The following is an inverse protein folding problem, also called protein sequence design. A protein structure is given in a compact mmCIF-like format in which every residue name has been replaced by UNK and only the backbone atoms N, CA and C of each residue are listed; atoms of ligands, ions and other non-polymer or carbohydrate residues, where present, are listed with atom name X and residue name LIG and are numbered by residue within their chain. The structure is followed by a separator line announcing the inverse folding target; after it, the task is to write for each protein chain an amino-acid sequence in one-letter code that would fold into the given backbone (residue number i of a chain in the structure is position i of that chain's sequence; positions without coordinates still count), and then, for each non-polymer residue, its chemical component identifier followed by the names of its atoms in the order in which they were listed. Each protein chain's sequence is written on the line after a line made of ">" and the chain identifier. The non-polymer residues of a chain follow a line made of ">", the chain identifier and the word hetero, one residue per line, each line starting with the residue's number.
data_IF_758554859468
#
_entry.id   IF_758554859468
#
_cell.length_a   1.000
_cell.length_b   1.000
_cell.length_c   1.000
_cell.angle_alpha   90.00
_cell.angle_beta   90.00
_cell.angle_gamma   90.00
#
_symmetry.space_group_name_H-M   'P 1'
#
loop_
_entity.id
_entity.type
_entity.pdbx_description
1 polymer ?
#
# COMPACT_ATOMS: atom_id res chain seq x y z
N UNK A 1 14.72 -18.49 -28.69
CA UNK A 1 13.08 -17.53 -28.26
C UNK A 1 13.09 -16.62 -27.77
N UNK A 2 13.14 -14.96 -28.00
CA UNK A 2 12.57 -13.47 -27.57
C UNK A 2 11.47 -13.96 -26.87
N UNK A 3 11.74 -13.93 -24.68
CA UNK A 3 10.52 -14.09 -24.04
C UNK A 3 9.23 -13.28 -23.92
N UNK A 4 8.28 -13.35 -23.79
CA UNK A 4 7.23 -12.59 -23.94
C UNK A 4 7.67 -11.48 -22.75
N UNK A 5 8.07 -11.19 -22.07
CA UNK A 5 8.52 -10.50 -20.68
C UNK A 5 9.52 -9.73 -21.25
N UNK A 6 10.38 -10.08 -22.13
CA UNK A 6 11.34 -9.22 -22.91
C UNK A 6 10.43 -8.59 -24.24
N UNK A 7 9.49 -8.69 -24.84
CA UNK A 7 8.70 -8.32 -25.55
C UNK A 7 7.93 -6.63 -24.62
N UNK A 8 7.68 -7.00 -23.95
CA UNK A 8 6.96 -5.57 -22.94
C UNK A 8 8.01 -4.78 -22.35
N UNK A 9 9.84 -5.09 -22.89
CA UNK A 9 10.68 -4.26 -22.12
C UNK A 9 11.07 -2.91 -23.44
N UNK A 10 10.74 -1.87 -23.10
CA UNK A 10 11.05 -0.63 -24.11
C UNK A 10 12.58 -0.73 -24.73
N UNK A 11 13.06 -0.85 -25.61
CA UNK A 11 14.37 -1.01 -26.88
C UNK A 11 15.69 0.08 -26.06
N UNK A 12 15.18 1.48 -25.25
CA UNK A 12 15.98 1.97 -24.28
C UNK A 12 16.55 1.19 -23.15
N UNK A 13 15.53 0.44 -22.55
CA UNK A 13 15.69 -0.53 -21.65
C UNK A 13 16.43 -1.53 -22.04
N UNK A 14 16.39 -1.91 -22.90
CA UNK A 14 16.92 -3.64 -23.52
C UNK A 14 18.30 -3.01 -23.99
N UNK A 15 18.46 -1.97 -24.26
CA UNK A 15 20.22 -1.38 -24.94
C UNK A 15 20.95 -0.75 -23.64
N UNK A 16 20.29 -0.60 -22.62
CA UNK A 16 20.84 0.24 -21.16
C UNK A 16 22.20 -0.76 -20.64
N UNK A 17 22.94 -0.19 -20.38
CA UNK A 17 23.82 -1.00 -19.69
C UNK A 17 24.20 -0.55 -18.26
N UNK A 18 24.00 -0.78 -17.32
CA UNK A 18 24.29 -0.40 -15.86
C UNK A 18 25.48 0.58 -15.62
N UNK A 19 24.59 1.79 -15.00
CA UNK A 19 26.02 2.57 -14.83
C UNK A 19 27.30 1.97 -14.53
N UNK A 20 28.54 2.13 -14.54
CA UNK A 20 29.65 1.40 -14.11
C UNK A 20 30.14 2.46 -13.30
N UNK A 21 30.05 2.43 -11.34
CA UNK A 21 30.28 3.09 -10.70
C UNK A 21 31.64 2.60 -10.14
N UNK A 22 32.44 3.77 -9.07
CA UNK A 22 33.88 2.89 -8.75
C UNK A 22 33.62 1.78 -7.78
N UNK A 23 32.75 1.93 -6.96
CA UNK A 23 32.25 0.86 -6.28
C UNK A 23 31.85 -0.59 -6.96
N UNK A 24 31.04 -0.28 -7.85
CA UNK A 24 30.70 -1.61 -8.82
C UNK A 24 32.01 -2.21 -9.41
N UNK A 25 32.59 -1.33 -10.40
CA UNK A 25 33.78 -1.91 -10.85
C UNK A 25 35.09 -2.66 -9.81
N UNK A 26 34.82 -2.49 -8.52
CA UNK A 26 35.61 -2.71 -7.47
C UNK A 26 37.08 -2.59 -7.49
N UNK A 27 37.89 -3.13 -6.87
CA UNK A 27 39.38 -3.39 -6.81
C UNK A 27 39.63 -4.00 -5.29
N UNK A 28 40.78 -4.44 -4.94
CA UNK A 28 41.05 -4.83 -3.53
C UNK A 28 42.54 -3.81 -3.30
N UNK A 29 42.04 -3.48 -2.37
CA UNK A 29 43.29 -2.57 -1.66
C UNK A 29 43.19 -1.80 -0.63
N UNK A 30 43.83 -1.34 0.23
CA UNK A 30 43.69 -0.47 1.38
C UNK A 30 43.78 0.65 1.58
N UNK A 31 43.90 1.19 0.19
CA UNK A 31 43.67 2.92 -0.26
C UNK A 31 42.58 3.03 -0.96
N UNK A 32 41.53 3.46 -1.07
CA UNK A 32 40.13 3.77 -1.47
C UNK A 32 40.37 5.22 -2.07
N UNK A 33 40.61 5.74 -3.16
CA UNK A 33 40.69 6.90 -4.04
C UNK A 33 40.56 7.28 -5.76
N UNK A 34 39.15 6.55 -5.54
CA UNK A 34 38.24 6.28 -6.86
C UNK A 34 36.73 6.62 -7.03
N UNK A 35 36.34 7.24 -5.83
CA UNK A 35 34.92 7.97 -6.29
C UNK A 35 34.70 9.10 -5.54
N UNK A 36 35.59 9.93 -5.26
CA UNK A 36 36.09 11.11 -5.42
C UNK A 36 35.57 11.73 -3.65
N UNK A 37 35.42 10.75 -2.83
CA UNK A 37 34.94 10.31 -1.46
C UNK A 37 36.19 11.55 -0.45
N UNK A 38 36.09 11.94 0.41
CA UNK A 38 36.72 12.27 1.75
C UNK A 38 36.98 11.26 2.23
N UNK A 39 38.28 11.08 2.24
CA UNK A 39 39.17 10.08 3.08
C UNK A 39 38.95 9.74 4.30
N UNK A 40 38.67 11.05 5.15
CA UNK A 40 38.62 10.48 6.44
C UNK A 40 36.92 11.17 6.76
N UNK A 41 35.93 10.91 7.83
CA UNK A 41 34.88 11.01 8.44
C UNK A 41 35.13 12.67 8.93
N UNK A 42 34.57 13.29 8.87
CA UNK A 42 34.26 14.57 9.69
C UNK A 42 33.62 14.48 11.02
N UNK A 43 32.19 13.65 10.31
CA UNK A 43 31.73 14.25 11.35
C UNK A 43 32.33 13.42 12.49
N UNK A 44 31.87 13.79 13.69
CA UNK A 44 32.28 12.40 14.72
C UNK A 44 31.57 11.73 14.74
N UNK A 45 32.00 10.72 14.63
CA UNK A 45 31.57 9.04 14.33
C UNK A 45 32.34 7.81 13.65
N UNK A 46 32.95 7.29 14.00
CA UNK A 46 33.54 6.48 13.18
C UNK A 46 32.90 4.87 12.28
N UNK A 47 31.78 5.71 11.64
CA UNK A 47 30.45 5.31 11.36
C UNK A 47 30.53 5.34 9.67
N UNK A 48 31.20 5.66 9.42
CA UNK A 48 31.94 5.14 7.85
C UNK A 48 31.57 5.98 6.75
N UNK A 49 30.12 7.09 7.14
CA UNK A 49 29.25 7.78 6.38
C UNK A 49 30.18 8.68 4.98
N UNK A 50 31.14 8.99 5.29
CA UNK A 50 31.82 9.83 4.20
C UNK A 50 32.41 8.78 3.03
N UNK A 51 32.34 7.25 3.02
CA UNK A 51 32.38 6.72 1.96
C UNK A 51 30.88 6.09 1.15
N UNK A 52 30.55 5.52 0.16
CA UNK A 52 29.85 5.66 -0.64
C UNK A 52 28.76 3.97 0.03
N UNK A 53 28.31 3.60 0.38
CA UNK A 53 27.27 2.44 0.33
C UNK A 53 27.47 1.61 -0.98
N UNK A 54 27.06 0.33 -0.32
CA UNK A 54 27.40 -1.07 -1.86
C UNK A 54 26.41 -0.47 -2.60
N UNK A 55 26.52 -0.58 -4.08
CA UNK A 55 26.16 -0.27 -5.31
C UNK A 55 24.66 -0.51 -5.04
N UNK A 56 24.34 -1.96 -4.94
CA UNK A 56 23.24 -2.66 -5.00
C UNK A 56 22.88 -3.07 -3.57
N UNK A 57 22.38 -2.62 -2.72
CA UNK A 57 22.25 -3.05 -0.63
C UNK A 57 22.16 -4.66 -0.71
N UNK A 58 22.52 -5.55 -1.64
CA UNK A 58 22.52 -6.97 -1.49
C UNK A 58 22.42 -7.97 -0.53
N UNK A 59 22.94 -7.15 1.22
CA UNK A 59 22.97 -8.12 1.75
C UNK A 59 21.30 -8.14 3.10
N UNK A 60 20.76 -6.22 2.33
CA UNK A 60 19.18 -6.46 3.09
C UNK A 60 18.32 -7.03 2.35
N UNK A 61 18.94 -6.67 0.90
CA UNK A 61 17.78 -8.16 -0.20
C UNK A 61 18.12 -9.79 0.09
N UNK A 62 19.23 -10.15 0.78
CA UNK A 62 19.27 -11.42 0.90
C UNK A 62 18.77 -11.53 2.28
N UNK A 63 18.88 -11.00 3.29
CA UNK A 63 18.41 -10.76 4.54
C UNK A 63 16.71 -11.09 4.32
N UNK A 64 15.94 -10.09 3.19
CA UNK A 64 14.63 -10.09 3.05
C UNK A 64 14.09 -11.27 2.76
N UNK A 65 14.97 -11.56 1.49
CA UNK A 65 14.83 -13.14 1.08
C UNK A 65 14.69 -14.26 1.91
N UNK A 66 15.39 -14.21 3.25
CA UNK A 66 15.72 -15.15 3.56
C UNK A 66 13.79 -14.80 4.59
N UNK A 67 13.67 -14.18 5.15
CA UNK A 67 12.32 -13.77 5.69
C UNK A 67 11.67 -14.16 5.37
N UNK A 68 11.16 -13.95 3.56
CA UNK A 68 10.01 -14.43 2.82
C UNK A 68 10.53 -16.14 2.68
N UNK A 69 11.17 -16.63 3.01
CA UNK A 69 11.51 -17.90 3.06
C UNK A 69 11.20 -18.32 1.39
N UNK A 70 11.70 -17.90 0.39
CA UNK A 70 11.47 -17.78 -1.12
C UNK A 70 12.83 -17.51 -1.95
N UNK A 71 12.90 -18.47 -3.02
CA UNK A 71 14.29 -18.21 -4.05
C UNK A 71 14.05 -17.18 -4.74
N UNK A 72 12.69 -16.36 -5.19
CA UNK A 72 12.75 -15.30 -6.01
C UNK A 72 13.70 -14.19 -6.25
N UNK A 73 14.01 -13.50 -7.15
CA UNK A 73 14.98 -12.66 -6.74
C UNK A 73 14.05 -11.65 -6.33
N UNK A 74 15.22 -11.26 -5.15
CA UNK A 74 14.79 -9.99 -4.72
C UNK A 74 15.67 -8.49 -4.83
N UNK A 75 15.42 -7.35 -4.84
CA UNK A 75 15.76 -5.80 -4.61
C UNK A 75 15.36 -5.14 -3.86
N UNK A 76 16.47 -4.39 -3.20
CA UNK A 76 15.78 -3.48 -2.19
C UNK A 76 15.35 -1.82 -3.02
N UNK A 77 14.66 -1.38 -2.71
CA UNK A 77 13.87 0.07 -3.19
C UNK A 77 14.08 0.60 -1.92
N UNK A 78 13.68 2.22 -2.39
CA UNK A 78 13.20 3.40 -1.40
C UNK A 78 11.79 3.06 -1.28
N UNK A 79 11.27 2.17 -0.97
CA UNK A 79 10.15 1.99 -0.53
C UNK A 79 9.79 1.38 -1.72
N UNK A 80 8.06 1.11 -1.26
CA UNK A 80 6.95 1.01 -2.42
C UNK A 80 6.75 1.19 -3.45
N UNK A 81 6.89 2.75 -3.22
CA UNK A 81 6.58 4.02 -4.04
C UNK A 81 7.36 3.59 -5.04
N UNK A 82 9.16 4.06 -4.92
CA UNK A 82 10.05 3.42 -5.84
C UNK A 82 9.87 1.93 -6.49
N UNK A 83 9.42 0.90 -6.09
CA UNK A 83 9.02 -0.11 -6.84
C UNK A 83 7.83 -0.15 -8.30
N UNK A 84 6.91 0.65 -7.91
CA UNK A 84 5.99 1.50 -8.58
C UNK A 84 6.36 1.59 -9.72
N UNK A 85 7.41 3.34 -9.76
CA UNK A 85 7.69 4.12 -10.79
C UNK A 85 8.72 3.01 -11.66
N UNK A 86 10.10 2.34 -10.63
CA UNK A 86 10.89 1.39 -11.37
C UNK A 86 10.26 0.62 -12.46
N UNK A 87 9.27 0.08 -11.79
CA UNK A 87 8.22 -1.16 -12.69
C UNK A 87 7.62 -0.59 -14.03
N UNK A 88 6.88 0.64 -13.08
CA UNK A 88 6.31 1.52 -14.74
C UNK A 88 7.42 1.92 -15.96
N UNK A 89 8.32 2.70 -15.44
CA UNK A 89 9.99 3.12 -16.06
C UNK A 89 10.59 1.57 -16.87
N UNK A 90 10.52 0.41 -16.58
CA UNK A 90 11.09 -0.56 -16.75
C UNK A 90 10.14 -1.23 -18.18
N UNK A 91 9.12 -1.46 -17.75
CA UNK A 91 8.04 -1.93 -18.67
C UNK A 91 7.36 -1.28 -19.81
N UNK A 92 7.54 0.18 -19.30
CA UNK A 92 6.47 0.87 -20.36
C UNK A 92 7.20 1.86 -20.85
N UNK A 93 6.86 1.90 -22.16
CA UNK A 93 7.60 2.91 -23.28
C UNK A 93 6.40 4.92 -22.73
N UNK A 94 7.05 5.44 -22.19
CA UNK A 94 6.31 6.64 -22.10
C UNK A 94 5.50 7.31 -23.18
N UNK A 95 4.34 7.53 -23.22
CA UNK A 95 3.27 8.37 -24.24
C UNK A 95 2.95 6.99 -25.25
N UNK A 96 3.35 5.59 -24.75
CA UNK A 96 3.00 4.88 -25.64
C UNK A 96 2.34 3.02 -25.05
N UNK A 97 2.63 3.30 -24.05
CA UNK A 97 2.10 1.97 -23.21
C UNK A 97 1.02 2.21 -22.08
N UNK A 98 0.22 1.34 -21.38
CA UNK A 98 -0.47 1.29 -20.78
C UNK A 98 -0.50 0.66 -19.51
N UNK A 99 -0.62 1.01 -18.18
CA UNK A 99 -1.19 0.39 -17.64
C UNK A 99 -2.78 0.06 -16.62
N UNK A 100 -2.88 -1.27 -15.86
CA UNK A 100 -4.37 -1.44 -15.73
C UNK A 100 -4.23 -1.26 -13.92
N UNK A 101 -5.36 -0.19 -13.40
CA UNK A 101 -5.15 -0.75 -11.60
C UNK A 101 -7.04 -1.36 -12.07
N UNK A 102 -7.52 -1.23 -10.56
CA UNK A 102 -8.38 -2.04 -10.08
C UNK A 102 -9.11 -1.51 -9.11
N UNK A 103 -9.92 0.33 -9.33
CA UNK A 103 -10.44 1.27 -8.32
C UNK A 103 -11.72 0.55 -7.36
N UNK A 104 -11.92 1.15 -6.58
CA UNK A 104 -10.69 2.40 -5.77
C UNK A 104 -9.62 1.63 -5.01
N UNK A 105 -8.10 1.85 -5.23
CA UNK A 105 -7.26 1.68 -5.11
C UNK A 105 -5.76 2.23 -4.54
N UNK A 106 -4.53 2.23 -4.34
CA UNK A 106 -3.36 3.04 -3.72
C UNK A 106 -3.47 3.67 -5.28
N UNK A 107 -3.26 5.55 -5.27
CA UNK A 107 -3.03 6.17 -5.45
C UNK A 107 -1.62 6.12 -6.47
N UNK A 108 -0.70 5.60 -5.86
CA UNK A 108 0.65 6.01 -6.47
C UNK A 108 0.78 5.16 -7.98
N UNK A 109 0.14 3.91 -7.72
CA UNK A 109 -0.26 3.46 -9.42
C UNK A 109 -0.51 4.00 -10.43
N UNK A 110 -1.26 5.02 -10.37
CA UNK A 110 -2.09 6.21 -11.60
C UNK A 110 -0.86 6.98 -11.64
N UNK A 111 -0.27 7.75 -10.45
CA UNK A 111 0.46 9.02 -10.53
C UNK A 111 1.25 8.66 -10.73
N UNK A 112 2.25 7.41 -10.94
CA UNK A 112 3.72 7.28 -11.41
C UNK A 112 3.39 6.70 -12.85
N UNK A 113 2.56 6.59 -13.53
CA UNK A 113 2.23 6.15 -14.54
C UNK A 113 1.76 7.22 -15.44
N UNK A 114 1.07 8.34 -14.78
CA UNK A 114 0.47 9.98 -15.14
C UNK A 114 2.25 10.98 -15.44
N UNK A 115 2.83 10.78 -14.61
CA UNK A 115 4.24 11.48 -14.52
C UNK A 115 5.18 11.18 -15.85
N UNK A 116 4.63 9.67 -16.38
CA UNK A 116 5.74 9.59 -17.72
C UNK A 116 4.51 9.38 -18.61
N UNK A 117 3.43 10.13 -18.43
CA UNK A 117 2.22 9.80 -20.04
C UNK A 117 2.09 8.68 -20.32
N UNK A 118 1.69 7.80 -19.46
CA UNK A 118 1.71 6.51 -19.38
C UNK A 118 -0.10 6.25 -19.05
N UNK A 119 -0.83 5.82 -19.66
CA UNK A 119 -2.56 6.00 -19.76
C UNK A 119 -2.84 4.85 -18.92
N UNK A 120 -3.74 5.42 -17.73
CA UNK A 120 -4.03 4.16 -16.90
C UNK A 120 -5.56 3.50 -17.13
N UNK A 121 -5.41 2.30 -17.83
CA UNK A 121 -7.14 1.97 -17.96
C UNK A 121 -7.31 1.66 -16.13
N UNK A 122 -9.16 1.69 -16.32
CA UNK A 122 -9.65 0.73 -15.25
C UNK A 122 -10.47 -0.45 -15.33
N UNK A 123 -10.13 -1.31 -14.71
CA UNK A 123 -11.30 -2.33 -13.57
C UNK A 123 -11.83 -2.22 -12.66
N UNK A 124 -12.56 -1.60 -12.30
CA UNK A 124 -13.18 -0.73 -11.02
C UNK A 124 -13.56 -2.49 -10.23
N UNK A 125 -13.27 -2.47 -8.93
CA UNK A 125 -13.69 -3.66 -7.97
C UNK A 125 -15.51 -3.50 -8.38
N UNK A 126 -15.79 -4.80 -7.83
CA UNK A 126 -17.10 -5.08 -7.63
C UNK A 126 -17.62 -3.97 -6.42
N UNK A 127 -18.96 -3.99 -6.06
CA UNK A 127 -19.58 -3.65 -5.13
C UNK A 127 -19.10 -4.01 -3.78
N UNK A 128 -18.71 -5.61 -3.74
CA UNK A 128 -18.20 -5.95 -2.44
C UNK A 128 -16.52 -6.20 -2.34
N UNK A 129 -15.90 -5.04 -3.41
CA UNK A 129 -14.36 -5.18 -3.33
C UNK A 129 -13.79 -5.84 -4.11
N UNK A 130 -14.16 -7.01 -4.54
CA UNK A 130 -13.58 -8.19 -5.21
C UNK A 130 -12.93 -7.58 -6.54
N UNK A 131 -12.38 -8.50 -7.30
CA UNK A 131 -12.22 -8.13 -8.57
C UNK A 131 -13.03 -8.52 -9.74
N UNK A 132 -12.91 -8.01 -10.57
CA UNK A 132 -13.45 -8.14 -11.71
C UNK A 132 -12.40 -8.73 -12.82
N UNK A 133 -12.28 -10.33 -12.16
CA UNK A 133 -11.87 -10.78 -13.12
C UNK A 133 -11.75 -10.85 -14.67
N UNK A 134 -12.81 -11.13 -14.67
CA UNK A 134 -12.74 -11.35 -16.49
C UNK A 134 -12.55 -9.91 -17.04
N UNK A 135 -12.82 -8.78 -16.81
CA UNK A 135 -12.84 -7.58 -17.27
C UNK A 135 -11.40 -7.48 -17.38
N UNK A 136 -10.44 -8.07 -15.40
CA UNK A 136 -9.24 -7.66 -15.53
C UNK A 136 -8.14 -8.00 -17.12
N UNK A 137 -8.69 -9.65 -17.30
CA UNK A 137 -8.28 -10.85 -18.50
C UNK A 137 -8.45 -10.12 -19.48
N UNK A 138 -9.22 -9.43 -20.11
CA UNK A 138 -9.64 -8.82 -20.99
C UNK A 138 -9.30 -7.80 -21.27
N UNK A 139 -8.88 -6.79 -20.46
CA UNK A 139 -7.83 -5.52 -20.63
C UNK A 139 -6.26 -5.66 -20.69
N UNK A 140 -5.90 -6.95 -20.37
CA UNK A 140 -4.84 -7.26 -20.29
C UNK A 140 -3.98 -7.15 -21.57
N UNK A 141 -4.47 -7.31 -22.21
CA UNK A 141 -3.95 -7.22 -23.57
C UNK A 141 -3.46 -5.52 -24.44
N UNK A 142 -4.35 -4.89 -23.76
CA UNK A 142 -3.96 -3.21 -23.82
C UNK A 142 -3.15 -2.92 -22.72
N UNK A 143 -2.42 -3.40 -21.68
CA UNK A 143 -1.81 -2.45 -20.76
C UNK A 143 -0.27 -3.84 -20.83
N UNK A 144 0.58 -3.14 -20.24
CA UNK A 144 2.12 -3.79 -19.64
C UNK A 144 1.98 -4.30 -18.88
N UNK A 145 1.53 -4.12 -17.62
CA UNK A 145 1.42 -3.94 -16.46
C UNK A 145 0.00 -3.89 -15.92
N UNK A 146 -0.63 -4.97 -15.18
CA UNK A 146 -1.72 -5.00 -14.56
C UNK A 146 -1.02 -4.88 -12.75
N UNK A 147 -1.62 -3.81 -12.29
CA UNK A 147 -1.54 -3.39 -10.34
C UNK A 147 -2.84 -4.07 -9.55
N UNK A 148 -2.26 -4.82 -8.82
CA UNK A 148 -3.12 -5.70 -7.55
C UNK A 148 -2.74 -5.39 -6.55
N UNK A 149 -3.79 -4.60 -5.68
CA UNK A 149 -3.19 -4.62 -4.08
C UNK A 149 -3.98 -5.20 -3.32
N UNK A 150 -2.88 -6.16 -2.41
CA UNK A 150 -3.74 -7.49 -1.64
C UNK A 150 -3.04 -7.63 -0.52
N UNK A 151 -3.17 -7.19 1.05
CA UNK A 151 -4.36 -6.38 1.15
C UNK A 151 -4.66 -5.16 0.35
N UNK A 152 -5.74 -4.51 -0.14
CA UNK A 152 -6.01 -3.65 -0.74
C UNK A 152 -6.09 -2.27 0.21
N UNK A 153 -5.79 -1.10 -0.32
CA UNK A 153 -5.63 -0.06 0.47
C UNK A 153 -6.49 0.98 -1.15
N UNK A 154 -8.21 1.35 -0.18
CA UNK A 154 -7.94 1.91 1.29
C UNK A 154 -9.39 0.28 1.64
N UNK A 155 -9.64 -0.18 0.89
CA UNK A 155 -10.83 -1.01 1.15
C UNK A 155 -10.64 -2.15 2.21
N UNK A 156 -9.40 -2.00 2.21
CA UNK A 156 -8.68 -3.35 3.33
C UNK A 156 -9.12 -5.27 3.02
N UNK A 157 -9.42 -5.59 2.32
CA UNK A 157 -10.23 -6.56 1.65
C UNK A 157 -8.59 -7.01 0.99
N UNK A 158 -8.86 -8.92 1.14
CA UNK A 158 -7.74 -9.35 0.19
C UNK A 158 -8.19 -9.95 -1.37
N UNK A 159 -7.33 -10.31 -2.18
CA UNK A 159 -7.61 -11.16 -3.26
C UNK A 159 -7.71 -12.17 -2.81
N UNK A 160 -8.85 -13.20 -3.17
CA UNK A 160 -9.18 -14.81 -3.01
C UNK A 160 -8.13 -15.09 -3.37
N UNK A 161 -7.60 -16.40 -3.03
CA UNK A 161 -6.68 -16.94 -4.20
C UNK A 161 -6.82 -17.34 -5.14
N UNK A 162 -8.12 -17.93 -5.31
CA UNK A 162 -9.10 -18.62 -6.59
C UNK A 162 -8.60 -17.72 -8.00
N UNK A 163 -8.75 -16.09 -7.48
CA UNK A 163 -9.30 -14.91 -8.55
C UNK A 163 -7.75 -14.89 -8.67
N UNK A 164 -6.70 -14.72 -8.10
CA UNK A 164 -5.61 -14.17 -8.56
C UNK A 164 -4.72 -15.11 -9.28
N UNK A 165 -5.25 -16.61 -9.23
CA UNK A 165 -4.78 -17.84 -9.66
C UNK A 165 -5.29 -17.63 -11.35
N UNK A 166 -6.70 -17.02 -11.69
CA UNK A 166 -7.58 -16.91 -12.45
C UNK A 166 -6.71 -15.95 -13.61
N UNK A 167 -6.51 -14.61 -12.81
CA UNK A 167 -6.05 -13.30 -13.28
C UNK A 167 -4.60 -13.82 -13.90
N UNK A 168 -4.00 -14.71 -12.99
CA UNK A 168 -2.46 -15.18 -13.50
C UNK A 168 -2.54 -15.84 -14.62
N UNK A 169 -3.35 -17.14 -14.89
CA UNK A 169 -3.88 -17.93 -15.72
C UNK A 169 -4.30 -17.09 -17.13
N UNK A 170 -5.05 -16.00 -16.95
CA UNK A 170 -5.44 -15.27 -17.87
C UNK A 170 -4.50 -14.26 -18.50
N UNK A 171 -3.27 -13.90 -18.17
CA UNK A 171 -2.92 -12.97 -18.28
C UNK A 171 -1.27 -13.70 -19.19
N UNK A 172 -1.28 -14.86 -18.98
CA UNK A 172 -0.21 -15.25 -19.82
C UNK A 172 0.00 -15.04 -20.78
N UNK A 173 1.45 -14.33 -21.23
CA UNK A 173 1.88 -13.79 -22.77
C UNK A 173 1.30 -12.34 -22.59
N UNK A 174 0.68 -11.79 -22.03
CA UNK A 174 -0.13 -10.55 -22.12
C UNK A 174 0.62 -9.56 -21.53
N UNK A 175 0.20 -9.28 -20.26
CA UNK A 175 0.54 -8.47 -19.01
C UNK A 175 1.36 -8.62 -17.59
N UNK A 176 2.35 -7.90 -17.22
CA UNK A 176 2.97 -8.39 -15.64
C UNK A 176 2.14 -8.34 -15.01
N UNK A 177 1.82 -8.97 -13.96
CA UNK A 177 0.85 -9.00 -13.32
C UNK A 177 1.94 -8.52 -12.00
N UNK A 178 1.48 -7.09 -11.20
CA UNK A 178 2.45 -6.60 -9.84
C UNK A 178 0.95 -6.85 -8.68
N UNK A 179 1.62 -7.77 -7.75
CA UNK A 179 0.74 -7.66 -6.57
C UNK A 179 1.50 -6.68 -5.61
N UNK A 180 0.77 -5.85 -5.33
CA UNK A 180 1.40 -5.28 -4.10
C UNK A 180 1.13 -5.39 -2.68
N UNK A 181 1.92 -6.07 -1.98
CA UNK A 181 1.62 -6.64 -0.51
C UNK A 181 1.91 -5.60 0.70
N UNK A 182 2.02 -4.32 0.21
CA UNK A 182 2.16 -3.37 1.59
C UNK A 182 1.97 -3.92 2.83
N UNK A 183 0.25 -4.55 2.98
CA UNK A 183 0.10 -4.81 3.94
C UNK A 183 0.23 -6.53 4.41
N UNK A 184 0.85 -7.17 4.16
CA UNK A 184 0.66 -8.24 4.20
C UNK A 184 1.11 -9.16 5.26
N UNK A 185 1.97 -8.44 6.27
CA UNK A 185 2.06 -9.12 7.47
C UNK A 185 0.85 -9.34 8.40
N UNK A 186 -0.16 -8.47 8.00
CA UNK A 186 -1.48 -8.56 8.57
C UNK A 186 -2.34 -9.79 7.98
N UNK A 187 -2.14 -10.79 7.33
CA UNK A 187 -2.73 -11.36 6.82
C UNK A 187 -1.75 -11.85 5.84
N UNK A 188 -0.37 -13.28 6.30
CA UNK A 188 0.61 -13.36 5.92
C UNK A 188 0.43 -14.91 5.03
N UNK A 189 -0.59 -15.29 5.35
CA UNK A 189 -1.17 -16.55 4.24
C UNK A 189 -2.00 -16.38 3.12
N UNK A 190 -1.85 -15.19 3.04
CA UNK A 190 -2.75 -15.25 1.34
C UNK A 190 -1.59 -14.31 -0.10
N UNK A 191 -0.01 -14.15 0.55
CA UNK A 191 0.93 -13.96 0.20
C UNK A 191 0.83 -14.92 -1.37
N UNK A 192 1.08 -13.91 -1.75
CA UNK A 192 1.54 -14.51 -3.93
C UNK A 192 3.21 -15.08 -4.23
N UNK A 193 3.61 -14.34 -3.11
CA UNK A 193 4.96 -14.96 -3.17
C UNK A 193 5.64 -16.23 -3.81
N UNK A 194 4.35 -17.24 -3.17
CA UNK A 194 4.85 -18.60 -3.22
C UNK A 194 4.29 -18.90 -4.75
N UNK A 195 3.89 -18.34 -5.98
CA UNK A 195 3.26 -18.50 -7.19
C UNK A 195 4.18 -18.16 -8.07
N UNK A 196 5.63 -17.15 -7.63
CA UNK A 196 6.66 -16.46 -8.69
C UNK A 196 6.97 -17.54 -9.50
N UNK A 197 7.23 -18.74 -8.57
CA UNK A 197 7.95 -19.80 -9.48
C UNK A 197 6.59 -20.22 -10.54
N UNK A 198 5.99 -20.79 -10.54
CA UNK A 198 4.67 -21.27 -11.40
C UNK A 198 4.28 -20.08 -12.13
N UNK A 199 4.24 -18.60 -12.05
CA UNK A 199 3.95 -17.21 -12.99
C UNK A 199 5.41 -16.27 -13.13
N UNK A 200 5.74 -16.55 -14.29
CA UNK A 200 7.29 -15.81 -14.10
C UNK A 200 6.97 -14.63 -14.46
N UNK A 201 5.76 -14.16 -14.44
CA UNK A 201 5.13 -12.80 -15.11
C UNK A 201 4.52 -12.39 -13.91
N UNK A 202 4.75 -12.88 -12.75
CA UNK A 202 4.03 -12.44 -11.46
C UNK A 202 5.04 -11.22 -10.52
N UNK A 203 5.40 -10.45 -10.51
CA UNK A 203 5.69 -9.55 -9.46
C UNK A 203 5.40 -9.13 -8.24
N UNK A 204 5.49 -9.39 -7.12
CA UNK A 204 5.06 -8.96 -5.81
C UNK A 204 6.13 -7.51 -5.18
N UNK A 205 5.25 -6.71 -4.89
CA UNK A 205 6.41 -5.46 -4.11
C UNK A 205 5.81 -5.73 -2.48
N UNK A 206 6.74 -5.26 -1.36
CA UNK A 206 7.00 -5.34 -0.36
C UNK A 206 7.52 -3.85 0.56
N UNK A 207 7.07 -3.43 1.46
CA UNK A 207 7.61 -2.32 2.36
C UNK A 207 8.25 -2.81 3.74
N UNK A 208 9.07 -2.42 4.54
CA UNK A 208 8.85 -1.91 5.74
C UNK A 208 8.31 -1.27 6.47
N UNK A 209 7.41 -0.02 5.54
CA UNK A 209 6.58 1.00 6.21
C UNK A 209 5.30 0.72 7.35
N UNK A 210 4.85 -0.64 6.72
CA UNK A 210 3.66 -0.98 7.80
C UNK A 210 4.06 -1.51 8.91
N UNK A 211 3.64 -2.91 8.83
CA UNK A 211 4.01 -3.76 9.97
C UNK A 211 5.27 -4.02 10.76
N UNK A 212 5.89 -3.50 10.00
CA UNK A 212 7.48 -3.26 10.69
C UNK A 212 8.17 -1.83 11.25
N UNK A 213 6.74 -1.25 11.01
CA UNK A 213 6.62 0.62 12.01
C UNK A 213 8.01 1.55 11.12
N UNK A 214 8.63 1.17 9.94
CA UNK A 214 9.75 1.92 9.72
C UNK A 214 9.40 2.46 8.66
N UNK A 215 8.62 3.14 8.52
CA UNK A 215 7.88 4.07 7.46
C UNK A 215 9.15 5.27 7.11
N UNK A 216 9.75 5.12 7.76
CA UNK A 216 10.36 7.01 8.06
C UNK A 216 12.30 6.39 7.60
N UNK A 217 12.28 4.64 7.45
CA UNK A 217 13.61 4.31 7.12
C UNK A 217 13.24 4.22 5.27
N UNK A 218 12.45 3.98 5.24
CA UNK A 218 12.36 4.15 2.96
C UNK A 218 12.71 3.25 2.37
N UNK A 219 12.58 1.51 2.88
CA UNK A 219 12.83 0.41 2.69
C UNK A 219 11.40 0.17 2.20
N UNK A 220 11.64 -1.19 1.00
CA UNK A 220 10.80 -1.86 0.48
C UNK A 220 11.74 -2.96 -0.66
N UNK A 221 10.88 -3.66 -1.28
CA UNK A 221 11.44 -4.44 -2.00
C UNK A 221 10.49 -4.98 -3.34
N UNK A 222 11.01 -5.29 -4.10
CA UNK A 222 10.35 -5.93 -5.49
C UNK A 222 10.94 -7.45 -5.16
N UNK A 223 10.24 -8.63 -5.72
CA UNK A 223 10.29 -9.94 -5.30
C UNK A 223 10.21 -10.51 -6.74
N UNK A 224 10.85 -11.02 -7.79
CA UNK A 224 10.48 -11.22 -9.10
C UNK A 224 11.29 -12.40 -9.73
N UNK A 225 10.88 -13.26 -10.90
CA UNK A 225 11.55 -14.08 -11.35
C UNK A 225 12.92 -13.07 -12.36
N UNK A 226 14.00 -14.08 -12.67
CA UNK A 226 15.33 -13.67 -13.21
C UNK A 226 14.76 -12.94 -14.46
N UNK A 227 13.87 -13.27 -15.10
CA UNK A 227 13.68 -12.57 -16.34
C UNK A 227 13.25 -10.97 -16.05
N UNK A 228 12.55 -10.74 -15.30
CA UNK A 228 12.19 -9.53 -14.42
C UNK A 228 13.20 -8.68 -13.88
N UNK A 229 14.00 -9.13 -13.14
CA UNK A 229 14.40 -8.69 -12.46
C UNK A 229 16.06 -8.07 -12.98
N UNK A 230 16.65 -8.80 -14.47
CA UNK A 230 17.32 -8.34 -15.10
C UNK A 230 17.38 -7.19 -15.72
N UNK A 231 15.85 -6.68 -15.76
CA UNK A 231 15.79 -5.55 -16.42
C UNK A 231 15.77 -4.37 -15.45
N UNK A 232 14.79 -4.77 -14.37
CA UNK A 232 14.72 -4.23 -12.87
C UNK A 232 15.85 -3.48 -12.62
N UNK A 233 16.61 -4.04 -12.32
CA UNK A 233 18.49 -3.86 -11.91
C UNK A 233 19.15 -3.41 -13.09
N UNK A 234 18.79 -2.90 -14.17
CA UNK A 234 19.43 -1.61 -14.75
C UNK A 234 18.77 -0.10 -14.74
N UNK A 235 17.86 -0.24 -13.96
CA UNK A 235 17.14 1.46 -13.97
C UNK A 235 17.41 1.93 -12.42
N UNK A 236 18.10 0.55 -11.73
CA UNK A 236 18.52 1.25 -9.98
C UNK A 236 19.37 1.96 -9.99
N UNK A 237 19.49 3.31 -9.42
CA UNK A 237 20.56 4.44 -9.45
C UNK A 237 21.53 3.66 -8.90
N UNK A 238 23.05 4.11 -8.43
CA UNK A 238 24.13 3.48 -7.82
C UNK A 238 23.82 4.21 -6.48
N UNK A 239 24.27 3.30 -5.20
CA UNK A 239 24.43 3.82 -4.40
C UNK A 239 22.56 3.67 -3.53
N UNK A 240 21.39 3.21 -3.75
CA UNK A 240 20.14 3.60 -3.61
C UNK A 240 19.68 3.89 -2.63
N UNK A 241 20.35 2.85 -1.63
CA UNK A 241 20.08 2.87 -0.17
C UNK A 241 20.96 2.84 0.59
N UNK A 242 20.94 4.51 1.65
CA UNK A 242 22.16 5.08 2.58
C UNK A 242 22.35 3.98 3.71
N UNK A 243 23.40 4.06 4.15
CA UNK A 243 24.03 3.19 5.19
C UNK A 243 23.30 3.42 6.19
N UNK A 244 22.84 4.20 6.90
CA UNK A 244 21.97 4.27 7.95
C UNK A 244 20.70 3.73 8.24
N UNK A 245 20.25 3.76 6.39
CA UNK A 245 19.15 3.14 6.23
C UNK A 245 18.83 1.20 6.78
N UNK A 246 19.94 0.72 5.71
CA UNK A 246 20.35 -0.63 5.60
C UNK A 246 21.22 -1.26 6.97
N UNK A 247 21.61 -0.82 7.96
CA UNK A 247 21.58 -1.05 9.11
C UNK A 247 20.57 -1.43 9.93
N UNK A 248 19.93 -0.72 9.74
CA UNK A 248 18.32 -0.05 10.57
C UNK A 248 17.46 -1.70 10.00
N UNK A 249 17.54 -1.71 8.55
CA UNK A 249 16.72 -2.87 7.99
C UNK A 249 17.52 -4.45 8.24
N UNK A 250 18.61 -4.42 8.51
CA UNK A 250 19.34 -5.56 8.94
C UNK A 250 19.22 -5.98 10.02
N UNK A 251 18.72 -5.24 10.88
CA UNK A 251 18.49 -5.48 12.67
C UNK A 251 16.67 -5.78 12.31
N UNK A 252 16.30 -5.20 11.72
CA UNK A 252 14.85 -5.16 11.50
C UNK A 252 14.75 -6.68 11.21
N UNK A 253 15.25 -7.36 10.37
CA UNK A 253 15.12 -8.26 9.66
C UNK A 253 15.74 -9.98 10.54
N UNK A 254 16.50 -9.26 11.78
CA UNK A 254 16.78 -10.62 12.70
C UNK A 254 15.49 -11.39 13.30
N UNK A 255 15.97 -12.25 13.58
CA UNK A 255 14.97 -13.50 13.86
C UNK A 255 14.06 -12.72 15.00
N UNK A 256 14.97 -12.16 16.09
CA UNK A 256 14.53 -11.63 17.44
C UNK A 256 13.48 -10.56 16.85
N UNK A 257 13.66 -9.62 15.85
CA UNK A 257 12.86 -8.52 15.69
C UNK A 257 12.02 -8.87 14.71
N UNK A 258 11.90 -9.90 14.09
CA UNK A 258 10.69 -10.61 13.15
C UNK A 258 9.54 -11.35 14.30
N UNK A 259 10.51 -11.34 15.33
CA UNK A 259 9.05 -12.08 16.56
C UNK A 259 8.57 -11.60 16.83
N UNK A 260 9.17 -10.23 17.14
CA UNK A 260 8.14 -8.80 17.96
C UNK A 260 7.54 -8.21 17.08
N UNK A 261 7.99 -7.96 15.50
CA UNK A 261 7.05 -7.71 14.81
C UNK A 261 5.71 -8.50 14.62
N UNK A 262 6.06 -9.43 14.70
CA UNK A 262 4.51 -10.63 14.51
C UNK A 262 3.56 -10.65 15.72
N UNK A 263 4.06 -10.44 16.51
CA UNK A 263 3.86 -10.44 18.22
C UNK A 263 2.88 -9.16 17.86
N UNK A 264 3.31 -8.08 17.69
CA UNK A 264 2.88 -6.44 17.52
C UNK A 264 1.71 -6.77 16.50
N UNK A 265 1.95 -7.51 15.25
CA UNK A 265 0.83 -6.99 14.16
C UNK A 265 -0.05 -8.28 14.66
N UNK A 266 0.06 -9.26 15.69
CA UNK A 266 -1.27 -10.01 15.94
C UNK A 266 -2.05 -9.50 17.15
N UNK A 267 -1.25 -8.40 17.77
CA UNK A 267 -2.08 -7.87 19.04
C UNK A 267 -2.87 -6.62 17.86
N UNK A 268 -2.14 -5.95 16.96
CA UNK A 268 -2.87 -4.81 16.96
C UNK A 268 -4.01 -5.33 15.64
N UNK A 269 -4.08 -6.73 15.30
CA UNK A 269 -5.26 -7.48 14.67
C UNK A 269 -6.45 -7.33 15.80
N UNK A 270 -6.31 -8.01 16.80
CA UNK A 270 -6.80 -8.13 18.09
C UNK A 270 -7.94 -6.66 18.39
N UNK A 271 -6.69 -5.37 18.07
CA UNK A 271 -7.28 -4.36 18.57
C UNK A 271 -7.82 -3.66 17.32
N UNK A 272 -7.77 -4.02 16.19
CA UNK A 272 -8.58 -3.95 15.04
C UNK A 272 -9.93 -4.01 15.27
N UNK A 273 -9.54 -5.97 15.44
CA UNK A 273 -11.06 -6.87 15.32
C UNK A 273 -12.76 -6.15 16.21
N UNK A 274 -11.62 -5.57 17.78
CA UNK A 274 -12.45 -5.14 18.66
C UNK A 274 -13.42 -3.93 18.64
N UNK A 275 -12.42 -2.64 17.85
CA UNK A 275 -12.66 -1.77 17.24
C UNK A 275 -13.53 -1.36 16.05
N UNK A 276 -14.23 -2.60 15.01
CA UNK A 276 -14.86 -2.55 14.02
C UNK A 276 -16.15 -3.11 14.84
N UNK A 277 -16.16 -3.94 15.67
CA UNK A 277 -17.24 -4.55 16.37
C UNK A 277 -17.80 -3.26 17.36
N UNK A 278 -16.79 -2.59 17.77
CA UNK A 278 -17.26 -0.96 18.69
C UNK A 278 -18.33 -0.46 17.59
N UNK A 279 -17.31 -0.04 16.79
CA UNK A 279 -17.93 0.75 15.35
C UNK A 279 -19.45 0.40 15.47
N UNK A 280 -19.73 -0.99 14.77
CA UNK A 280 -21.13 -0.99 14.46
C UNK A 280 -22.25 -0.85 15.46
N UNK A 281 -22.17 -0.26 16.58
CA UNK A 281 -22.86 -0.20 17.56
C UNK A 281 -23.23 1.84 17.46
N UNK A 282 -23.27 2.02 16.63
CA UNK A 282 -23.38 3.64 15.88
C UNK A 282 -24.28 3.47 15.12
N UNK A 283 -25.75 4.66 15.52
CA UNK A 283 -26.98 4.36 14.97
C UNK A 283 -26.47 4.87 13.44
N UNK A 284 -25.12 5.95 13.66
CA UNK A 284 -24.95 6.49 12.14
C UNK A 284 -24.05 5.94 11.38
N UNK A 285 -23.32 4.65 11.34
CA UNK A 285 -22.54 4.09 11.02
C UNK A 285 -23.34 3.38 9.83
N UNK A 286 -23.08 3.00 9.07
CA UNK A 286 -23.74 1.99 7.69
C UNK A 286 -23.05 0.78 7.73
N UNK A 287 -21.97 1.09 7.70
CA UNK A 287 -20.71 -0.09 7.32
C UNK A 287 -19.66 -0.03 7.83
N UNK A 288 -19.07 -1.21 8.44
CA UNK A 288 -17.52 -1.21 8.79
C UNK A 288 -17.32 -2.60 7.86
N UNK A 289 -16.15 -2.12 6.95
CA UNK A 289 -15.41 -3.26 5.76
C UNK A 289 -14.92 -4.16 6.44
N UNK A 290 -14.87 -5.54 6.30
CA UNK A 290 -13.52 -6.33 7.18
C UNK A 290 -12.22 -5.87 6.06
N UNK A 291 -11.26 -5.87 7.37
CA UNK A 291 -9.78 -5.51 7.07
C UNK A 291 -9.11 -7.19 7.42
N UNK A 292 -8.18 -6.85 6.45
CA UNK A 292 -6.84 -7.55 6.45
C UNK A 292 -5.41 -6.54 6.66
N UNK A 293 -6.30 -5.34 7.04
CA UNK A 293 -4.38 -4.35 7.25
C UNK A 293 -4.81 -3.94 8.55
N UNK A 294 -4.10 -2.54 8.26
CA UNK A 294 -3.91 -2.20 9.78
C UNK A 294 -4.69 -0.79 9.82
N UNK A 295 -5.70 -0.53 8.98
CA UNK A 295 -6.55 0.14 9.15
C UNK A 295 -8.13 -0.05 9.17
N UNK A 296 -9.29 0.55 9.79
CA UNK A 296 -10.75 0.16 9.03
C UNK A 296 -10.94 1.16 8.01
N UNK A 297 -11.94 0.37 7.24
CA UNK A 297 -12.73 1.91 6.58
C UNK A 297 -13.98 1.24 6.79
N UNK A 298 -15.10 2.80 7.34
CA UNK A 298 -16.42 2.72 7.68
C UNK A 298 -17.21 3.13 6.22
N UNK A 299 -18.43 3.33 6.44
CA UNK A 299 -19.29 4.09 5.66
C UNK A 299 -20.15 4.58 6.68
N UNK A 300 -20.29 6.00 6.62
CA UNK A 300 -21.41 6.86 7.21
C UNK A 300 -22.56 7.01 6.80
N UNK A 301 -23.92 6.79 7.61
CA UNK A 301 -25.21 7.03 6.57
C UNK A 301 -25.23 8.89 6.61
N UNK A 302 -25.78 9.29 5.18
CA UNK A 302 -25.79 10.52 4.69
C UNK A 302 -26.17 11.39 5.89
N UNK A 303 -25.96 12.14 5.77
CA UNK A 303 -25.87 13.73 6.51
C UNK A 303 -25.17 13.86 7.86
N UNK A 304 -24.69 12.91 7.89
CA UNK A 304 -23.05 12.85 9.23
C UNK A 304 -21.86 12.87 8.29
N UNK A 305 -21.10 13.50 9.02
CA UNK A 305 -19.59 13.98 8.55
C UNK A 305 -18.67 13.58 10.07
N UNK A 306 -18.43 11.98 10.02
CA UNK A 306 -17.52 11.63 10.83
C UNK A 306 -15.97 12.36 10.86
N UNK A 307 -15.55 12.59 10.17
CA UNK A 307 -14.09 13.31 9.37
C UNK A 307 -14.09 14.52 10.44
N UNK A 308 -14.97 15.38 9.76
CA UNK A 308 -14.85 16.80 10.56
C UNK A 308 -15.37 16.54 11.79
N UNK A 309 -16.00 15.44 12.14
CA UNK A 309 -16.47 15.35 13.64
C UNK A 309 -14.88 14.78 14.38
N UNK A 310 -14.11 14.04 14.40
CA UNK A 310 -13.26 13.11 14.63
C UNK A 310 -11.79 14.07 14.77
N UNK A 311 -12.25 15.11 13.29
CA UNK A 311 -10.67 16.73 13.53
C UNK A 311 -11.24 17.49 14.72
N UNK A 312 -12.36 17.66 14.73
CA UNK A 312 -12.71 18.77 15.76
C UNK A 312 -12.19 18.02 17.56
N UNK A 313 -12.52 17.05 17.97
CA UNK A 313 -11.42 16.21 18.77
C UNK A 313 -10.12 15.90 18.71
N UNK A 314 -9.31 16.75 17.54
CA UNK A 314 -8.29 16.23 17.32
C UNK A 314 -7.37 15.18 16.97
N UNK A 315 -8.45 14.23 16.59
CA UNK A 315 -8.26 13.18 15.92
C UNK A 315 -8.00 13.04 14.40
N UNK A 316 -7.16 12.57 13.67
CA UNK A 316 -6.51 13.02 12.24
C UNK A 316 -6.88 11.75 11.50
N UNK A 317 -7.54 11.65 11.07
CA UNK A 317 -8.04 10.19 9.86
C UNK A 317 -7.90 10.30 8.35
N UNK A 318 -8.83 9.57 7.30
CA UNK A 318 -8.15 9.84 6.09
C UNK A 318 -10.22 10.01 5.60
N UNK A 319 -10.28 11.05 4.86
CA UNK A 319 -11.35 10.87 4.51
C UNK A 319 -11.54 10.55 2.84
N UNK A 320 -12.69 9.95 3.04
CA UNK A 320 -12.15 9.27 1.14
C UNK A 320 -13.10 9.66 0.23
N UNK A 321 -14.23 10.63 0.60
CA UNK A 321 -14.97 11.16 -0.12
C UNK A 321 -14.52 11.69 -1.60
N UNK A 322 -13.20 11.90 -2.04
CA UNK A 322 -12.48 12.31 -2.81
C UNK A 322 -12.71 11.35 -4.65
N UNK A 323 -13.25 9.87 -3.71
CA UNK A 323 -13.31 8.39 -4.64
C UNK A 323 -14.75 8.05 -4.90
N UNK A 324 -15.51 8.58 -5.79
CA UNK A 324 -16.51 8.17 -6.11
C UNK A 324 -17.12 6.86 -5.35
N UNK A 325 -16.84 5.42 -5.38
CA UNK A 325 -16.94 4.43 -5.14
C UNK A 325 -17.53 4.32 -3.33
N UNK A 326 -16.36 5.63 -2.84
CA UNK A 326 -16.36 5.93 -1.31
C UNK A 326 -17.09 6.74 -0.45
N UNK A 327 -17.57 7.05 -1.79
CA UNK A 327 -18.54 8.28 -0.58
C UNK A 327 -18.94 8.21 0.38
N UNK A 328 -19.14 9.16 1.27
CA UNK A 328 -19.27 8.87 3.22
C UNK A 328 -18.96 7.69 3.45
N UNK A 329 -17.19 7.59 3.25
CA UNK A 329 -16.36 6.65 3.81
C UNK A 329 -15.22 7.70 4.40
N UNK A 330 -14.65 6.81 5.71
CA UNK A 330 -13.79 7.15 6.32
C UNK A 330 -12.76 6.46 6.81
N UNK A 331 -11.26 6.37 6.55
CA UNK A 331 -10.53 5.11 7.28
C UNK A 331 -10.05 5.72 8.26
N UNK A 332 -9.90 4.66 8.96
CA UNK A 332 -8.91 4.58 10.42
C UNK A 332 -7.68 4.02 10.39
N UNK A 333 -6.61 4.33 10.47
CA UNK A 333 -5.53 3.56 11.06
C UNK A 333 -5.91 2.97 12.41
N UNK A 334 -5.44 2.01 12.57
CA UNK A 334 -5.64 1.36 14.22
C UNK A 334 -4.37 1.97 14.65
N UNK A 335 -4.28 2.16 15.92
CA UNK A 335 -3.66 2.81 16.56
C UNK A 335 -3.14 1.90 18.24
N UNK A 336 -2.96 2.39 19.14
CA UNK A 336 -2.76 1.61 20.37
C UNK A 336 -4.41 1.48 21.09
N UNK A 337 -4.67 0.33 22.30
CA UNK A 337 -6.00 0.50 22.19
C UNK A 337 -6.64 1.66 23.08
N UNK A 338 -5.49 2.47 23.76
CA UNK A 338 -5.74 3.62 24.31
C UNK A 338 -6.32 4.83 23.28
N UNK A 339 -5.96 4.75 21.93
CA UNK A 339 -6.13 5.56 20.72
C UNK A 339 -7.50 5.54 20.49
N UNK A 340 -7.62 4.05 20.17
CA UNK A 340 -8.94 3.67 19.86
C UNK A 340 -10.24 4.05 20.27
N UNK A 341 -9.98 3.67 22.44
CA UNK A 341 -10.69 4.23 22.77
C UNK A 341 -11.41 6.16 23.13
N UNK A 342 -10.21 6.68 22.70
CA UNK A 342 -10.38 8.03 22.52
C UNK A 342 -11.56 8.25 20.81
N UNK A 343 -11.05 7.29 20.09
CA UNK A 343 -12.20 7.66 18.92
C UNK A 343 -13.34 6.89 19.41
N UNK A 344 -13.37 5.85 19.92
CA UNK A 344 -15.26 5.34 20.50
C UNK A 344 -15.84 6.58 21.59
N UNK A 345 -14.64 7.22 21.72
CA UNK A 345 -15.63 8.19 23.34
C UNK A 345 -16.06 9.41 22.40
N UNK A 346 -15.08 9.70 21.36
CA UNK A 346 -15.19 11.01 20.20
C UNK A 346 -17.19 10.79 20.16
N UNK A 347 -16.93 9.55 18.83
CA UNK A 347 -18.25 8.66 18.51
C UNK A 347 -19.23 8.63 19.39
N UNK A 348 -19.18 8.64 20.65
CA UNK A 348 -20.17 8.19 21.74
C UNK A 348 -20.66 9.48 22.01
N UNK A 349 -19.54 10.93 22.32
CA UNK A 349 -20.54 12.57 22.48
C UNK A 349 -21.52 12.35 21.12
N UNK A 350 -20.56 12.30 20.27
CA UNK A 350 -21.44 12.92 19.08
C UNK A 350 -22.69 11.68 18.99
N UNK A 351 -23.08 11.05 19.11
CA UNK A 351 -24.39 10.28 19.21
C UNK A 351 -25.47 10.76 20.08
N UNK A 352 -24.81 11.12 21.68
CA UNK A 352 -25.56 11.62 22.37
C UNK A 352 -26.08 13.26 22.11
N UNK A 353 -25.13 14.09 21.39
CA UNK A 353 -25.64 15.25 20.71
C UNK A 353 -26.90 14.96 19.62
N UNK A 354 -26.57 13.75 18.83
CA UNK A 354 -27.54 13.59 17.71
C UNK A 354 -28.89 13.53 18.48
N UNK A 355 -28.94 12.45 19.52
CA UNK A 355 -30.03 11.86 20.20
C UNK A 355 -30.52 13.28 20.61
N UNK A 356 -30.13 14.26 21.18
CA UNK A 356 -30.53 15.12 21.83
C UNK A 356 -31.14 16.24 20.99
N UNK A 357 -30.57 16.21 20.01
CA UNK A 357 -30.96 17.49 19.22
C UNK A 357 -32.34 17.03 18.20
N UNK A 358 -32.57 14.96 17.97
CA UNK A 358 -33.65 14.77 17.89
C UNK A 358 -34.98 14.94 18.64
N UNK A 359 -34.74 14.20 20.01
CA UNK A 359 -35.48 14.89 21.14
C UNK A 359 -36.24 16.48 20.88
N UNK A 360 -35.28 17.11 20.59
CA UNK A 360 -35.52 18.51 20.83
C UNK A 360 -36.51 19.01 19.66
N UNK A 361 -36.59 18.61 18.73
CA UNK A 361 -36.60 18.93 17.19
C UNK A 361 -38.81 17.92 17.73
N UNK A 362 -38.06 16.67 18.44
CA UNK A 362 -39.60 15.94 18.18
C UNK A 362 -40.33 17.20 19.27
N UNK A 363 -39.97 17.45 20.38
CA UNK A 363 -40.90 18.35 21.48
C UNK A 363 -41.31 19.48 20.82
N UNK A 364 -40.34 19.99 19.94
CA UNK A 364 -40.79 21.79 19.56
C UNK A 364 -41.95 21.16 18.46
N UNK A 365 -42.18 20.28 17.68
CA UNK A 365 -43.05 19.99 16.28
C UNK A 365 -44.20 19.25 17.27
N UNK A 366 -44.02 18.88 18.55
CA UNK A 366 -45.82 18.34 19.10
C UNK A 366 -46.01 19.47 19.83
N UNK A 367 -45.28 20.56 20.30
CA UNK A 367 -45.85 22.08 20.86
C UNK A 367 -46.71 22.85 19.60
N UNK A 368 -45.35 22.66 18.37
CA UNK A 368 -46.72 23.56 17.44
C UNK A 368 -47.96 23.12 16.62
N UNK A 369 -48.19 21.43 17.21
CA UNK A 369 -49.05 20.63 16.61
C UNK A 369 -50.17 21.46 17.55
N UNK A 370 -50.09 21.03 18.82
CA UNK A 370 -50.79 21.37 20.07
C UNK A 370 -51.51 23.07 19.91
N UNK A 371 -50.07 24.05 19.67
CA UNK A 371 -50.62 25.57 19.58
C UNK A 371 -51.28 25.74 18.23
N UNK A 372 -51.31 24.72 16.78
CA UNK A 372 -52.05 25.17 15.52
C UNK A 372 -53.51 24.45 16.10
N UNK A 373 -53.81 23.39 17.23
CA UNK A 373 -54.58 22.58 17.18
C UNK A 373 -56.00 23.57 18.00
N UNK A 374 -55.10 24.17 18.97
CA UNK A 374 -55.72 24.86 19.89
C UNK A 374 -56.08 26.46 18.49
N UNK A 375 -55.69 27.07 18.23
CA UNK A 375 -55.57 28.48 17.15
C UNK A 375 -57.20 27.77 16.36
N UNK A 376 -57.06 26.32 15.91
CA UNK A 376 -58.16 26.11 15.02
C UNK A 376 -59.71 25.68 15.88
N UNK A 377 -59.64 25.67 17.11
CA UNK A 377 -60.69 25.64 17.67
C UNK A 377 -61.47 27.05 18.44
N UNK A 378 -60.62 27.97 18.42
CA UNK A 378 -61.13 29.54 18.51
C UNK A 378 -61.31 29.60 17.75
N UNK A 379 -61.10 29.59 16.09
CA UNK A 379 -61.92 30.08 15.06
C UNK A 379 -63.02 29.21 14.61
N UNK A 380 -63.64 27.86 15.53
CA UNK A 380 -65.05 27.62 15.33
C UNK A 380 -66.15 28.21 16.42
#
# INVERSE_FOLDING_TARGET
>A
MTSFIDSLVPQAVKKLIPYQSARRIGGDGRVWLNANELENALXDGEQGYNRYPDFLPQDIAKAYQAYCGNDAGTVAVRGADEAIDLLIRTFCKPAQDNILICSPTYAMYEFCADALAIETLDSPLQEDFNLNVADIVQKSELVNLVFLCSPNNPTGNVIPKADLIEVLEGTVGKSLVVVDEAYIEFEPQTSAVSLIERYPHLVVIRTLSKAFGLAAVRCGFILAGPNVMQYVSKLIPPYPMPDCSSQIVLEALSNERVAVMKQATAKLVEIRNQFAAELMQFDFIEHVYPSSTNFILLRQKSGHELFSVLTKDGIVTRNQNHEPALRNCVRISIGSQESMAEVIASLSRYQTEIRKNQQDKQIQQSQNKETQSQLDKDHI
#
